data_IF_751349527771
#
_entry.id   IF_751349527771
#
_cell.length_a   1.000
_cell.length_b   1.000
_cell.length_c   1.000
_cell.angle_alpha   90.00
_cell.angle_beta   90.00
_cell.angle_gamma   90.00
#
_symmetry.space_group_name_H-M   'P 1'
#
loop_
_entity.id
_entity.type
_entity.pdbx_description
1 polymer ?
#
# COMPACT_ATOMS: atom_id res chain seq x y z
N UNK A 1 0.66 -1.24 -5.33
CA UNK A 1 -0.44 -2.01 -4.51
C UNK A 1 -1.65 -1.08 -4.83
N UNK A 2 -3.05 -2.02 -4.30
CA UNK A 2 -4.04 -1.54 -4.42
C UNK A 2 -4.47 -0.83 -3.40
N UNK A 3 -5.09 -0.17 -3.44
CA UNK A 3 -5.89 0.68 -1.94
C UNK A 3 -6.49 -0.13 -0.89
N UNK A 4 -7.38 -0.59 -0.90
CA UNK A 4 -7.42 -2.39 -0.23
C UNK A 4 -6.32 -3.34 0.40
N UNK A 5 -5.38 -3.63 -0.22
CA UNK A 5 -3.96 -4.20 -0.35
C UNK A 5 -3.50 -3.56 0.87
N UNK A 6 -3.68 -2.01 0.70
CA UNK A 6 -2.86 -0.90 1.71
C UNK A 6 -3.86 -0.82 3.07
N UNK A 7 -5.03 -0.59 2.78
CA UNK A 7 -5.17 -0.41 3.96
C UNK A 7 -5.41 -1.89 5.16
N UNK A 8 -5.32 -3.09 4.24
CA UNK A 8 -5.50 -4.10 4.86
C UNK A 8 -3.91 -4.93 5.46
N UNK A 9 -3.03 -3.89 4.75
CA UNK A 9 -1.80 -4.80 5.06
C UNK A 9 -1.37 -4.97 6.41
N UNK A 10 -1.15 -6.57 6.89
CA UNK A 10 -0.21 -6.54 7.86
C UNK A 10 0.82 -5.60 8.21
N UNK A 11 1.41 -4.76 9.09
CA UNK A 11 2.33 -3.59 8.95
C UNK A 11 3.28 -4.12 9.82
N UNK A 12 2.81 -4.85 10.42
CA UNK A 12 3.94 -5.98 11.23
C UNK A 12 4.47 -6.98 10.78
N UNK A 13 4.01 -7.66 10.14
CA UNK A 13 5.02 -8.11 9.06
C UNK A 13 5.70 -7.78 7.80
N UNK A 14 4.85 -6.75 7.54
CA UNK A 14 5.42 -5.90 5.94
C UNK A 14 6.94 -5.21 6.48
N UNK A 15 6.97 -4.63 7.80
CA UNK A 15 8.09 -4.27 8.82
C UNK A 15 9.20 -5.04 9.31
N UNK A 16 8.98 -6.55 9.49
CA UNK A 16 9.88 -7.10 9.20
C UNK A 16 10.61 -7.63 7.72
N UNK A 17 9.60 -7.71 7.27
CA UNK A 17 10.22 -7.64 5.97
C UNK A 17 10.91 -6.69 5.37
N UNK A 18 10.43 -5.62 5.47
CA UNK A 18 11.28 -4.40 5.25
C UNK A 18 12.67 -4.28 5.67
N UNK A 19 12.97 -4.55 7.23
CA UNK A 19 14.19 -4.51 7.33
C UNK A 19 15.12 -5.75 7.47
N UNK A 20 14.09 -7.07 7.53
CA UNK A 20 15.46 -8.01 7.54
C UNK A 20 15.68 -8.61 5.86
N UNK A 21 14.86 -8.59 4.84
CA UNK A 21 14.86 -8.64 3.67
C UNK A 21 14.96 -7.50 2.54
N UNK A 22 14.81 -6.22 3.13
CA UNK A 22 14.88 -5.04 2.45
C UNK A 22 13.99 -5.19 1.13
N UNK A 23 13.15 -5.53 1.39
CA UNK A 23 11.79 -6.11 0.51
C UNK A 23 10.56 -6.29 0.89
N UNK A 24 9.36 -5.87 0.87
CA UNK A 24 7.70 -6.80 0.98
C UNK A 24 7.44 -7.44 -0.10
N UNK A 25 6.45 -8.30 0.68
CA UNK A 25 5.23 -8.71 -0.19
C UNK A 25 4.29 -8.72 0.00
N UNK A 26 3.63 -8.19 -1.54
CA UNK A 26 2.25 -7.63 -1.40
C UNK A 26 1.38 -9.00 -1.52
N UNK A 27 0.65 -9.54 -0.36
CA UNK A 27 0.29 -11.14 -0.21
C UNK A 27 -1.38 -11.02 -0.71
N UNK A 28 -2.29 -9.48 -0.45
CA UNK A 28 -3.44 -9.82 0.00
C UNK A 28 -4.18 -9.44 -1.64
N UNK A 29 -4.97 -10.20 -1.55
CA UNK A 29 -6.12 -10.97 -2.46
C UNK A 29 -7.73 -10.41 -1.84
N UNK A 30 -8.23 -9.37 -2.27
CA UNK A 30 -9.83 -8.67 -1.81
C UNK A 30 -10.51 -9.79 -2.37
N UNK A 31 -10.62 -11.37 -2.46
CA UNK A 31 -11.42 -11.85 -3.44
C UNK A 31 -11.15 -13.36 -2.68
N UNK A 32 -12.04 -13.70 -2.38
CA UNK A 32 -12.88 -15.27 -1.75
C UNK A 32 -11.76 -16.38 -1.92
N UNK A 33 -11.21 -16.69 -0.67
CA UNK A 33 -11.41 -17.89 0.16
C UNK A 33 -10.97 -19.47 -1.43
N UNK A 34 -10.08 -18.83 -2.45
CA UNK A 34 -9.28 -19.91 -3.08
C UNK A 34 -7.65 -19.68 -3.01
N UNK A 35 -7.22 -20.73 -1.65
CA UNK A 35 -6.06 -20.62 -1.87
C UNK A 35 -4.91 -21.47 -2.73
N UNK A 36 -5.42 -20.85 -4.19
CA UNK A 36 -4.59 -20.87 -4.96
C UNK A 36 -3.29 -20.08 -5.06
N UNK A 37 -2.01 -20.13 -4.82
CA UNK A 37 -0.86 -19.40 -4.44
C UNK A 37 -1.29 -18.53 -5.59
N UNK A 38 -1.41 -16.91 -4.83
CA UNK A 38 -1.32 -15.70 -4.94
C UNK A 38 0.09 -15.87 -5.13
N UNK A 39 1.41 -15.67 -6.20
CA UNK A 39 2.61 -15.39 -7.06
C UNK A 39 3.03 -14.03 -6.23
N UNK A 40 4.26 -14.45 -5.25
CA UNK A 40 4.49 -13.77 -4.58
C UNK A 40 4.82 -12.21 -5.21
N UNK A 41 4.46 -11.08 -4.54
CA UNK A 41 4.82 -9.82 -5.28
C UNK A 41 6.11 -9.14 -4.87
N UNK A 42 7.15 -9.39 -4.77
CA UNK A 42 8.49 -8.82 -3.72
C UNK A 42 8.51 -7.14 -4.61
N UNK A 43 8.42 -5.98 -3.58
CA UNK A 43 8.80 -5.13 -4.00
C UNK A 43 10.28 -4.64 -3.00
N UNK A 44 11.15 -4.41 -3.82
CA UNK A 44 11.96 -3.34 -3.17
C UNK A 44 12.11 -2.49 -2.54
N UNK A 45 12.59 -1.98 -0.88
CA UNK A 45 11.80 -1.35 0.00
C UNK A 45 13.18 -0.26 -0.21
N UNK A 46 12.96 1.14 -0.78
CA UNK A 46 13.24 2.64 -0.45
C UNK A 46 13.26 3.01 0.29
N UNK A 47 13.62 4.29 0.77
CA UNK A 47 13.08 5.10 1.71
C UNK A 47 12.29 5.40 1.98
N UNK A 48 11.56 5.68 0.99
CA UNK A 48 10.36 6.29 0.98
C UNK A 48 9.04 5.61 1.46
N UNK A 49 9.41 4.55 0.78
CA UNK A 49 9.03 3.16 1.63
C UNK A 49 8.81 2.92 3.12
N UNK A 50 9.97 3.15 3.46
CA UNK A 50 10.43 2.87 4.94
C UNK A 50 9.87 3.81 5.70
N UNK A 51 10.04 4.68 5.07
CA UNK A 51 9.33 6.05 6.03
C UNK A 51 8.03 6.03 6.11
N UNK A 52 7.29 5.49 4.97
CA UNK A 52 5.85 5.07 4.72
C UNK A 52 5.54 4.72 5.74
N UNK A 53 5.95 2.99 5.51
CA UNK A 53 5.61 1.91 6.26
C UNK A 53 5.81 2.45 7.88
N UNK A 54 7.16 2.55 8.36
CA UNK A 54 7.11 3.46 9.73
C UNK A 54 6.38 4.46 10.36
N UNK A 55 5.55 5.53 9.59
CA UNK A 55 4.01 6.06 9.65
C UNK A 55 2.95 5.43 9.93
N UNK A 56 3.29 4.40 8.99
CA UNK A 56 1.66 4.00 9.00
C UNK A 56 1.74 2.95 10.41
N UNK A 57 2.94 2.29 11.30
CA UNK A 57 3.19 1.66 12.24
C UNK A 57 2.70 2.67 13.04
N UNK A 58 2.99 3.81 13.19
CA UNK A 58 2.95 4.67 14.37
C UNK A 58 2.06 5.33 14.80
N UNK A 59 0.41 5.42 13.50
CA UNK A 59 -0.33 5.37 13.71
C UNK A 59 -1.41 4.36 14.08
N UNK A 60 -0.65 3.42 13.59
CA UNK A 60 -1.41 2.08 13.50
C UNK A 60 -2.07 2.09 15.27
N UNK A 61 -3.70 1.66 15.21
CA UNK A 61 -4.35 1.46 16.96
C UNK A 61 -3.85 0.47 17.48
N UNK A 62 -3.68 0.86 19.04
CA UNK A 62 -3.25 -0.43 19.55
C UNK A 62 -3.82 -1.36 19.66
N UNK A 63 -3.00 -2.33 18.88
CA UNK A 63 -3.63 -4.11 19.12
C UNK A 63 -3.91 -4.00 17.82
N UNK A 64 -3.93 -3.66 16.74
CA UNK A 64 -4.35 -3.54 15.36
C UNK A 64 -3.13 -4.22 14.41
N UNK A 65 -3.60 -4.82 13.26
CA UNK A 65 -2.29 -5.51 12.66
C UNK A 65 -2.20 -4.19 11.62
N UNK A 66 -3.44 -3.22 11.16
CA UNK A 66 -3.25 -2.50 10.55
C UNK A 66 -3.83 -1.36 10.37
N UNK A 67 -4.13 -0.27 9.79
CA UNK A 67 -4.60 0.47 10.51
C UNK A 67 -6.19 0.70 10.73
N UNK A 68 -6.79 -0.17 10.48
CA UNK A 68 -8.00 -0.19 10.94
C UNK A 68 -8.10 -0.68 12.54
N UNK A 69 -8.66 0.50 13.25
CA UNK A 69 -8.82 -0.13 14.70
C UNK A 69 -9.86 -1.16 15.04
N UNK A 70 -9.55 -1.82 16.14
CA UNK A 70 -10.75 -3.05 16.54
C UNK A 70 -12.04 -2.80 16.58
N UNK A 71 -12.42 -1.71 16.71
CA UNK A 71 -13.72 -1.34 16.76
C UNK A 71 -14.21 -0.96 15.40
N UNK A 72 -13.27 -0.55 14.24
CA UNK A 72 -13.63 0.18 12.94
C UNK A 72 -13.52 -1.16 12.10
N UNK A 73 -14.67 -0.81 10.94
CA UNK A 73 -14.54 -1.70 9.71
C UNK A 73 -14.01 -1.16 8.90
N UNK A 74 -13.45 -2.43 7.53
CA UNK A 74 -13.00 -1.39 6.62
C UNK A 74 -13.95 -0.75 5.93
N UNK A 75 -15.16 -0.67 5.58
CA UNK A 75 -16.20 0.26 5.38
C UNK A 75 -15.60 1.59 6.05
N UNK A 76 -16.09 1.91 7.26
CA UNK A 76 -16.25 2.91 7.83
C UNK A 76 -14.97 4.13 7.63
N UNK A 77 -14.18 3.04 7.43
CA UNK A 77 -12.53 3.75 7.40
C UNK A 77 -12.42 4.33 5.83
N UNK A 78 -13.43 3.41 4.99
CA UNK A 78 -13.36 3.96 3.46
C UNK A 78 -14.18 5.00 3.87
N UNK A 79 -15.30 5.49 4.28
CA UNK A 79 -16.35 6.53 4.31
C UNK A 79 -15.81 7.67 4.98
N UNK A 80 -15.25 7.10 5.88
CA UNK A 80 -14.50 8.77 7.09
C UNK A 80 -13.44 8.93 6.45
N UNK A 81 -12.58 8.21 6.28
CA UNK A 81 -11.38 8.91 6.02
C UNK A 81 -11.02 8.47 4.52
N UNK A 82 -11.26 7.63 4.00
CA UNK A 82 -10.60 7.90 2.51
C UNK A 82 -11.43 8.55 1.52
N UNK A 83 -12.52 8.48 1.53
CA UNK A 83 -13.81 9.34 0.77
C UNK A 83 -12.96 10.83 0.63
N UNK A 84 -12.58 11.81 1.92
CA UNK A 84 -11.77 12.63 1.92
C UNK A 84 -11.36 12.87 1.50
N UNK A 85 -10.11 12.15 2.02
CA UNK A 85 -8.94 12.12 1.67
C UNK A 85 -9.19 12.13 0.05
N UNK A 86 -9.86 11.71 -1.32
CA UNK A 86 -9.82 11.85 -2.69
C UNK A 86 -9.62 13.28 -2.97
N UNK A 87 -10.52 14.33 -2.19
CA UNK A 87 -10.41 15.67 -2.35
C UNK A 87 -9.21 16.45 -2.46
N UNK A 88 -8.27 15.86 -1.45
CA UNK A 88 -6.93 15.90 -1.56
C UNK A 88 -6.01 15.83 -2.63
N UNK A 89 -6.31 14.32 -3.41
CA UNK A 89 -6.00 13.80 -4.50
C UNK A 89 -6.48 15.36 -5.80
N UNK A 90 -7.51 15.45 -5.76
CA UNK A 90 -7.90 16.19 -6.86
C UNK A 90 -8.10 17.43 -6.38
N UNK A 91 -7.32 18.25 -5.57
CA UNK A 91 -6.69 19.49 -5.11
C UNK A 91 -5.20 19.62 -5.80
N UNK A 92 -4.64 18.26 -6.23
CA UNK A 92 -3.09 17.89 -6.79
C UNK A 92 -3.50 17.67 -8.15
N UNK A 93 -4.56 17.72 -8.90
CA UNK A 93 -4.89 17.42 -10.41
C UNK A 93 -4.69 15.69 -10.53
N UNK A 94 -4.98 14.93 -9.29
CA UNK A 94 -4.97 13.65 -9.72
C UNK A 94 -6.42 12.75 -9.35
N UNK A 95 -6.83 12.07 -10.14
CA UNK A 95 -8.03 11.64 -10.32
C UNK A 95 -8.74 10.56 -9.12
N UNK A 96 -7.84 9.76 -8.69
CA UNK A 96 -8.07 8.57 -7.84
C UNK A 96 -6.38 8.30 -7.41
N UNK A 97 -6.33 7.38 -6.11
CA UNK A 97 -5.22 6.73 -5.87
C UNK A 97 -4.90 4.99 -6.74
N UNK A 98 -5.75 4.93 -8.18
CA UNK A 98 -4.96 4.33 -9.17
C UNK A 98 -3.70 5.01 -9.69
N UNK A 99 -3.56 6.32 -10.12
CA UNK A 99 -3.16 7.51 -10.60
C UNK A 99 -1.12 7.17 -9.73
N UNK A 100 -1.30 7.18 -8.29
CA UNK A 100 -0.43 6.64 -7.53
C UNK A 100 0.21 4.95 -8.13
N UNK A 101 -0.53 4.18 -8.03
CA UNK A 101 -0.06 3.13 -8.11
C UNK A 101 0.45 2.96 -9.98
N UNK A 102 -0.69 4.08 -10.44
CA UNK A 102 0.06 3.87 -12.21
C UNK A 102 1.20 4.61 -12.29
N UNK A 103 1.57 5.62 -11.69
CA UNK A 103 3.18 6.89 -11.96
C UNK A 103 3.72 5.66 -11.34
N UNK A 104 3.84 4.85 -9.96
CA UNK A 104 5.05 3.84 -9.45
C UNK A 104 5.17 2.61 -10.28
N UNK A 105 4.29 2.04 -11.46
CA UNK A 105 4.19 1.20 -12.12
C UNK A 105 5.15 1.70 -13.23
N UNK A 106 5.35 2.98 -14.11
CA UNK A 106 5.77 3.62 -14.91
C UNK A 106 7.24 3.42 -14.26
N UNK A 107 7.61 4.04 -13.02
CA UNK A 107 8.80 4.51 -12.60
C UNK A 107 9.67 3.08 -12.38
N UNK A 108 8.95 1.76 -11.92
CA UNK A 108 9.40 0.87 -11.99
C UNK A 108 10.00 0.30 -13.35
N UNK A 109 8.74 0.01 -14.07
CA UNK A 109 8.95 -0.18 -15.62
C UNK A 109 10.09 0.22 -15.93
N UNK A 110 10.60 1.81 -16.32
CA UNK A 110 11.53 2.35 -16.23
C UNK A 110 12.99 2.09 -15.70
N UNK A 111 13.36 1.77 -14.18
CA UNK A 111 14.22 1.10 -13.91
C UNK A 111 13.96 -0.21 -14.04
N UNK A 112 13.78 -1.34 -14.61
CA UNK A 112 13.48 -2.75 -14.38
C UNK A 112 14.24 -2.35 -16.43
N UNK A 113 13.60 -2.16 -17.43
CA UNK A 113 14.11 -1.74 -18.79
C UNK A 113 15.58 -0.81 -19.04
N UNK A 114 15.73 -0.34 -17.87
CA UNK A 114 16.56 1.05 -18.16
C UNK A 114 15.89 1.94 -19.08
N UNK A 115 14.64 2.58 -19.17
CA UNK A 115 13.84 3.12 -19.72
C UNK A 115 13.55 4.37 -19.39
N UNK A 116 13.86 5.78 -20.07
CA UNK A 116 13.48 6.45 -19.15
C UNK A 116 11.69 6.54 -19.52
N UNK A 117 10.90 7.11 -18.18
CA UNK A 117 9.48 7.53 -18.07
C UNK A 117 9.33 7.93 -19.44
N UNK A 118 8.49 7.90 -20.12
CA UNK A 118 7.93 9.02 -21.32
C UNK A 118 7.09 9.99 -20.65
N UNK A 119 7.82 10.51 -20.31
CA UNK A 119 6.43 12.18 -20.05
C UNK A 119 6.59 12.98 -21.07
#
# INVERSE_FOLDING_TARGET
MRLREAILADLLRLSREANDLGRINIQDVTKGDRAGASAQRWIAVDDHMRGALGFARQVSPAGSRNVIAPHESYLSLFQDIIRPAREILHAHNLKDFHELRAAYACERYGQITQRLPAY
#
